data_IF_966659269056
#
_entry.id   IF_966659269056
#
_cell.length_a   1.000
_cell.length_b   1.000
_cell.length_c   1.000
_cell.angle_alpha   90.00
_cell.angle_beta   90.00
_cell.angle_gamma   90.00
#
_symmetry.space_group_name_H-M   'P 1'
#
loop_
_entity.id
_entity.type
_entity.pdbx_description
1 polymer ?
#
# COMPACT_ATOMS: atom_id res chain seq x y z
N UNK A 1 -11.22 16.27 -1.38
CA UNK A 1 -9.78 16.31 -0.91
C UNK A 1 -9.56 14.62 -1.01
N UNK A 2 -7.90 14.10 -1.18
CA UNK A 2 -7.84 12.63 -0.81
C UNK A 2 -7.84 12.27 0.73
N UNK A 3 -8.15 10.93 0.82
CA UNK A 3 -8.50 9.89 2.16
C UNK A 3 -7.69 9.52 1.84
N UNK A 4 -6.76 9.44 3.46
CA UNK A 4 -5.84 8.70 3.55
C UNK A 4 -6.50 7.45 4.54
N UNK A 5 -6.38 6.25 4.73
CA UNK A 5 -6.85 5.52 6.22
C UNK A 5 -5.74 5.02 5.95
N UNK A 6 -5.49 5.00 7.67
CA UNK A 6 -4.93 4.11 8.53
C UNK A 6 -5.63 3.58 9.57
N UNK A 7 -4.59 2.38 10.17
CA UNK A 7 -4.98 2.03 12.01
C UNK A 7 -4.86 3.16 12.49
N UNK A 8 -5.41 2.67 13.85
CA UNK A 8 -5.23 3.54 15.18
C UNK A 8 -3.90 3.32 15.72
N UNK A 9 -2.66 3.34 14.80
CA UNK A 9 -1.03 2.92 15.46
C UNK A 9 -0.32 4.33 15.75
N UNK A 10 0.34 4.44 16.84
CA UNK A 10 0.71 5.83 17.06
C UNK A 10 1.32 6.51 16.15
N UNK A 11 1.70 6.08 15.48
CA UNK A 11 2.59 6.81 14.30
C UNK A 11 1.45 7.76 13.74
N UNK A 12 0.47 7.13 13.08
CA UNK A 12 -0.70 7.47 12.44
C UNK A 12 -1.42 8.75 13.65
N UNK A 13 -1.48 8.73 14.81
CA UNK A 13 -2.47 9.26 15.85
C UNK A 13 -1.44 9.97 16.23
N UNK A 14 -0.15 10.56 15.76
CA UNK A 14 0.79 11.60 16.26
C UNK A 14 0.72 12.52 15.40
N UNK A 15 1.26 13.98 16.33
CA UNK A 15 0.90 15.13 15.73
C UNK A 15 1.95 15.44 14.59
N UNK A 16 2.61 15.03 13.94
CA UNK A 16 3.34 15.14 12.85
C UNK A 16 2.72 14.71 11.70
N UNK A 17 2.07 13.14 11.50
CA UNK A 17 1.53 13.03 10.83
C UNK A 17 0.17 13.69 10.29
N UNK A 18 -0.71 14.42 11.31
CA UNK A 18 -1.73 15.09 11.39
C UNK A 18 -1.09 16.45 10.14
N UNK A 19 -0.37 17.04 10.90
CA UNK A 19 0.41 18.32 9.90
C UNK A 19 0.53 17.70 8.70
N UNK A 20 1.48 16.90 8.51
CA UNK A 20 1.71 16.35 7.13
C UNK A 20 0.67 16.19 6.39
N UNK A 21 -0.74 15.47 6.92
CA UNK A 21 -1.74 15.34 6.04
C UNK A 21 -2.61 16.63 5.98
N UNK A 22 -2.43 17.44 6.44
CA UNK A 22 -2.93 18.49 6.66
C UNK A 22 -2.12 19.52 5.78
N UNK A 23 -0.65 19.66 5.41
CA UNK A 23 0.04 20.23 4.56
C UNK A 23 -0.31 19.52 2.85
N UNK A 24 -0.74 18.68 2.59
CA UNK A 24 -0.83 17.86 1.62
C UNK A 24 -2.01 18.04 1.57
N UNK A 25 -2.97 18.47 1.88
CA UNK A 25 -4.59 19.16 1.87
C UNK A 25 -5.36 17.30 1.87
N UNK A 26 -5.26 16.66 2.66
CA UNK A 26 -5.69 15.42 2.63
C UNK A 26 -6.69 15.02 4.33
N UNK A 27 -7.71 14.06 4.02
CA UNK A 27 -8.47 13.96 5.41
C UNK A 27 -7.84 13.08 6.22
N UNK A 28 -7.65 13.08 7.25
CA UNK A 28 -7.33 11.34 8.15
C UNK A 28 -8.19 10.39 8.00
N UNK A 29 -8.76 9.16 8.22
CA UNK A 29 -9.35 8.25 7.81
C UNK A 29 -8.95 6.87 8.75
N UNK A 30 -9.83 6.69 9.88
CA UNK A 30 -9.02 5.56 10.65
C UNK A 30 -10.21 4.70 10.88
N UNK A 31 -10.16 3.41 10.83
CA UNK A 31 -11.59 2.62 11.60
C UNK A 31 -12.06 2.95 13.09
N UNK A 32 -12.81 2.60 13.12
CA UNK A 32 -12.96 1.65 14.96
C UNK A 32 -12.25 0.45 14.82
N UNK A 33 -12.28 -0.13 16.25
CA UNK A 33 -11.54 -0.43 16.89
C UNK A 33 -12.22 -1.63 16.74
N UNK A 34 -12.32 -2.90 16.12
CA UNK A 34 -12.84 -4.30 15.61
C UNK A 34 -13.03 -4.05 14.63
N UNK A 35 -13.25 -2.80 13.32
CA UNK A 35 -13.10 -3.08 12.33
C UNK A 35 -12.11 -3.23 11.21
N UNK A 36 -12.09 -3.82 10.74
CA UNK A 36 -10.73 -4.31 9.65
C UNK A 36 -10.56 -3.99 8.55
N UNK A 37 -12.23 -4.38 7.71
CA UNK A 37 -12.27 -3.94 6.39
C UNK A 37 -11.35 -3.16 5.17
N UNK A 38 -11.25 -2.04 6.14
CA UNK A 38 -10.57 -0.64 5.15
C UNK A 38 -9.35 -1.48 5.23
N UNK A 39 -8.28 -2.01 6.50
CA UNK A 39 -7.03 -2.24 6.84
C UNK A 39 -7.30 -3.25 5.87
N UNK A 40 -7.73 -4.17 5.77
CA UNK A 40 -7.43 -5.99 4.51
C UNK A 40 -7.06 -5.60 3.72
N UNK A 41 -7.35 -4.17 3.11
CA UNK A 41 -6.82 -3.92 1.46
C UNK A 41 -5.35 -3.94 2.02
N UNK A 42 -5.01 -3.21 2.46
CA UNK A 42 -3.28 -2.92 2.67
C UNK A 42 -2.26 -4.01 3.47
N UNK A 43 -3.03 -5.04 4.42
CA UNK A 43 -2.72 -5.99 4.96
C UNK A 43 -2.66 -7.21 3.73
N UNK A 44 -3.67 -7.64 3.03
CA UNK A 44 -3.50 -8.44 1.52
C UNK A 44 -1.71 -7.89 0.68
N UNK A 45 -1.87 -6.30 0.35
CA UNK A 45 -0.49 -6.53 0.31
C UNK A 45 0.58 -6.42 0.51
N UNK A 46 0.09 -5.95 1.95
CA UNK A 46 1.87 -6.58 3.09
C UNK A 46 1.79 -7.95 2.99
N UNK A 47 1.10 -9.07 2.72
CA UNK A 47 0.67 -10.43 2.72
C UNK A 47 1.62 -11.15 1.66
N UNK A 48 1.45 -10.30 0.48
CA UNK A 48 1.91 -10.58 -0.89
C UNK A 48 3.45 -10.30 -0.91
N UNK A 49 4.01 -8.85 -0.59
CA UNK A 49 4.73 -8.23 -0.12
C UNK A 49 6.03 -9.24 0.31
N UNK A 50 5.29 -9.74 1.82
CA UNK A 50 6.31 -10.78 2.29
C UNK A 50 6.43 -11.64 2.04
N UNK A 51 5.84 -12.34 1.06
CA UNK A 51 5.58 -13.53 0.62
C UNK A 51 6.58 -13.56 -0.72
N UNK A 52 6.41 -13.13 -1.54
CA UNK A 52 7.11 -12.71 -3.11
C UNK A 52 8.48 -11.98 -2.64
N UNK A 53 8.54 -11.21 -1.66
CA UNK A 53 10.24 -10.58 -1.35
C UNK A 53 10.70 -11.45 -0.40
N UNK A 54 10.10 -10.98 0.88
CA UNK A 54 10.95 -11.55 2.20
C UNK A 54 11.47 -12.49 2.38
N UNK A 55 10.51 -13.68 2.40
CA UNK A 55 10.54 -14.78 2.78
C UNK A 55 11.43 -15.73 2.20
N UNK A 56 11.80 -14.99 0.57
CA UNK A 56 13.11 -16.09 0.17
C UNK A 56 14.54 -15.62 -0.30
N UNK A 57 14.55 -14.31 0.81
CA UNK A 57 15.68 -13.30 0.21
C UNK A 57 16.23 -12.67 1.89
N UNK A 58 17.33 -13.16 2.19
CA UNK A 58 18.13 -11.85 3.27
C UNK A 58 18.65 -10.98 2.35
N UNK A 59 18.28 -9.35 2.87
CA UNK A 59 19.09 -8.39 2.31
C UNK A 59 20.23 -8.04 3.74
N UNK A 60 21.45 -7.57 3.05
CA UNK A 60 22.76 -7.24 3.58
C UNK A 60 22.81 -6.23 3.86
N UNK A 61 22.40 -5.03 3.72
CA UNK A 61 21.98 -3.42 3.84
C UNK A 61 20.50 -3.16 3.83
N UNK A 62 20.16 -1.96 4.38
CA UNK A 62 18.93 -1.16 4.39
C UNK A 62 19.13 -1.20 3.02
N UNK A 63 20.16 -0.34 2.22
CA UNK A 63 20.19 0.05 1.02
C UNK A 63 19.25 -0.94 -0.33
N UNK A 64 20.25 -1.91 0.32
CA UNK A 64 19.75 -3.57 -1.05
C UNK A 64 18.14 -3.47 -0.44
N UNK A 65 17.76 -4.05 0.63
CA UNK A 65 16.39 -3.79 0.65
C UNK A 65 15.61 -2.56 -0.13
N UNK A 66 15.86 -1.28 0.28
CA UNK A 66 15.25 -0.32 -0.28
C UNK A 66 14.88 -0.22 -2.12
N UNK A 67 16.42 -0.67 -2.65
CA UNK A 67 16.65 -1.16 -4.05
C UNK A 67 15.27 -2.40 -4.57
N UNK A 68 15.18 -3.32 -3.44
CA UNK A 68 14.61 -4.38 -3.44
C UNK A 68 12.86 -4.14 -3.36
N UNK A 69 12.67 -3.25 -2.08
CA UNK A 69 11.23 -2.72 -2.23
C UNK A 69 10.30 -1.64 -3.28
N UNK A 70 11.58 -1.03 -4.25
CA UNK A 70 11.40 -0.23 -5.38
C UNK A 70 10.58 -0.55 -6.27
N UNK A 71 11.95 -1.43 -6.45
CA UNK A 71 11.14 -2.94 -8.17
C UNK A 71 10.51 -3.36 -8.03
N UNK A 72 9.92 -4.08 -6.71
CA UNK A 72 8.61 -4.68 -6.20
C UNK A 72 7.61 -3.97 -6.40
N UNK A 73 7.64 -2.80 -5.58
CA UNK A 73 6.30 -1.98 -5.89
C UNK A 73 5.91 -1.49 -6.94
N UNK A 74 7.06 -1.41 -8.23
CA UNK A 74 6.79 -0.97 -9.34
C UNK A 74 6.03 -2.17 -10.47
N UNK A 75 6.75 -3.41 -10.07
CA UNK A 75 6.23 -4.39 -10.67
C UNK A 75 4.98 -4.76 -10.22
N UNK A 76 4.60 -4.87 -8.51
CA UNK A 76 3.60 -5.14 -8.40
C UNK A 76 2.27 -4.70 -8.79
N UNK A 77 2.40 -2.67 -9.17
CA UNK A 77 1.59 -1.89 -9.71
C UNK A 77 1.25 -1.94 -11.27
N UNK A 78 2.76 -2.64 -12.44
CA UNK A 78 2.52 -2.36 -13.51
C UNK A 78 2.50 -3.29 -14.67
N UNK A 79 2.87 -4.98 -13.34
CA UNK A 79 3.20 -5.72 -14.41
C UNK A 79 2.40 -6.89 -13.91
N UNK A 80 2.32 -7.14 -12.59
CA UNK A 80 1.45 -8.35 -11.77
C UNK A 80 0.66 -8.63 -12.86
N UNK A 81 0.64 -10.31 -12.80
CA UNK A 81 -0.90 -10.93 -13.15
C UNK A 81 -1.65 -11.13 -12.20
N UNK A 82 -3.14 -10.56 -12.25
CA UNK A 82 -3.94 -10.66 -11.03
C UNK A 82 -5.08 -11.83 -12.14
N UNK A 83 -5.72 -12.65 -11.65
CA UNK A 83 -6.70 -13.62 -11.70
C UNK A 83 -8.04 -12.92 -11.55
N UNK A 84 -8.12 -12.18 -10.27
CA UNK A 84 -9.05 -11.62 -10.26
C UNK A 84 -9.36 -10.09 -11.04
N UNK A 85 -8.24 -10.00 -11.45
CA UNK A 85 -8.75 -8.66 -12.10
C UNK A 85 -7.94 -9.02 -13.90
N UNK A 86 -8.68 -10.21 -14.29
CA UNK A 86 -9.08 -10.59 -15.60
C UNK A 86 -7.62 -10.58 -16.34
N UNK A 87 -5.91 -11.11 -15.27
CA UNK A 87 -4.67 -10.72 -16.00
C UNK A 87 -4.23 -9.22 -15.76
N UNK A 88 -4.75 -8.21 -15.76
CA UNK A 88 -4.29 -7.06 -15.39
C UNK A 88 -3.69 -6.80 -14.72
N UNK A 89 -2.50 -5.73 -14.57
CA UNK A 89 -1.78 -4.83 -13.43
C UNK A 89 -2.60 -4.06 -12.67
N UNK A 90 -2.45 -4.16 -11.33
CA UNK A 90 -3.62 -2.32 -10.76
C UNK A 90 -3.55 -1.56 -11.86
N UNK A 91 -2.62 -1.09 -12.50
CA UNK A 91 -2.44 0.46 -12.87
C UNK A 91 -3.26 0.51 -14.05
N UNK A 92 -3.48 -0.97 -15.25
CA UNK A 92 -4.01 -1.42 -15.97
C UNK A 92 -5.51 -1.27 -15.62
N UNK A 93 -6.02 -2.04 -14.37
CA UNK A 93 -6.92 -2.15 -13.97
C UNK A 93 -7.38 -0.69 -13.54
N UNK A 94 -7.07 -0.14 -13.06
CA UNK A 94 -7.59 1.56 -12.82
C UNK A 94 -7.67 2.51 -14.36
N UNK A 95 -6.96 2.50 -14.90
CA UNK A 95 -7.00 2.89 -16.10
C UNK A 95 -8.69 2.53 -17.05
N UNK A 96 -8.90 1.37 -16.86
CA UNK A 96 -10.09 0.91 -17.22
C UNK A 96 -11.35 1.59 -16.42
N UNK A 97 -11.33 1.88 -15.17
CA UNK A 97 -12.44 2.20 -14.59
C UNK A 97 -12.36 3.63 -14.61
N UNK A 98 -11.60 4.49 -15.10
CA UNK A 98 -11.22 5.51 -15.33
C UNK A 98 -11.90 6.22 -16.75
N UNK A 99 -12.20 5.11 -17.92
CA UNK A 99 -12.42 5.86 -19.03
C UNK A 99 -14.07 4.90 -19.29
N UNK A 100 -14.39 4.63 -18.68
CA UNK A 100 -15.29 4.19 -18.13
C UNK A 100 -16.41 5.22 -17.48
#
# INVERSE_FOLDING_TARGET
QPLVHSDQGFQYRHVSWRVLLEGAGAVQSMSRRGNCYDNAVMENFFGHLKEELFHHVRFLSTDALAAALHEYIRWYNTERISTKLKGLSPVQYRAQALAA
#
